data_IF_871217658998
#
_entry.id   IF_871217658998
#
_cell.length_a   1.000
_cell.length_b   1.000
_cell.length_c   1.000
_cell.angle_alpha   90.00
_cell.angle_beta   90.00
_cell.angle_gamma   90.00
#
_symmetry.space_group_name_H-M   'P 1'
#
loop_
_entity.id
_entity.type
_entity.pdbx_description
1 polymer ?
#
# COMPACT_ATOMS: atom_id res chain seq x y z
N UNK A 1 62.34 -26.52 42.78
CA UNK A 1 61.77 -26.60 43.31
C UNK A 1 60.60 -25.41 43.25
N UNK A 2 58.96 -25.82 43.46
CA UNK A 2 57.95 -25.36 43.78
C UNK A 2 57.39 -25.23 42.56
N UNK A 3 56.70 -25.76 42.64
CA UNK A 3 55.15 -26.05 41.62
C UNK A 3 54.03 -25.36 42.31
N UNK A 4 53.37 -24.51 41.42
CA UNK A 4 51.87 -24.07 41.38
C UNK A 4 51.00 -24.02 40.08
N UNK A 5 50.46 -24.61 40.54
CA UNK A 5 48.58 -25.13 39.37
C UNK A 5 48.31 -23.80 39.18
N UNK A 6 47.72 -23.59 38.09
CA UNK A 6 46.76 -22.39 37.40
C UNK A 6 45.68 -23.38 38.08
N UNK A 7 44.16 -22.68 38.04
CA UNK A 7 42.98 -22.92 38.41
C UNK A 7 42.42 -22.37 36.84
N UNK A 8 41.75 -22.86 36.08
CA UNK A 8 41.25 -22.92 34.86
C UNK A 8 39.73 -22.44 35.08
N UNK A 9 39.52 -21.18 34.56
CA UNK A 9 38.65 -20.31 34.78
C UNK A 9 37.74 -20.41 33.58
N UNK A 10 36.85 -21.07 33.55
CA UNK A 10 35.76 -21.48 32.02
C UNK A 10 34.67 -19.75 32.01
N UNK A 11 35.18 -19.18 31.24
CA UNK A 11 34.26 -17.99 30.80
C UNK A 11 32.94 -18.24 30.07
N UNK A 12 32.09 -18.49 31.23
CA UNK A 12 30.71 -18.37 29.91
C UNK A 12 30.27 -17.33 29.63
N UNK A 13 30.47 -17.56 27.66
CA UNK A 13 30.02 -16.89 26.95
C UNK A 13 28.55 -16.21 27.11
N UNK A 14 28.03 -15.56 27.41
CA UNK A 14 26.44 -15.20 27.39
C UNK A 14 26.52 -14.65 25.96
N UNK A 15 26.24 -15.44 25.29
CA UNK A 15 25.48 -15.13 23.44
C UNK A 15 24.05 -14.49 23.86
N UNK A 16 24.18 -13.02 23.84
CA UNK A 16 22.90 -12.89 24.16
C UNK A 16 22.09 -12.52 22.66
N UNK A 17 21.31 -13.66 22.37
CA UNK A 17 20.93 -13.23 20.95
C UNK A 17 19.58 -11.97 21.34
N UNK A 18 20.13 -11.45 20.69
CA UNK A 18 19.19 -9.84 19.49
C UNK A 18 18.41 -10.65 18.79
N UNK A 19 17.40 -11.19 19.35
CA UNK A 19 15.90 -11.23 18.64
C UNK A 19 15.61 -9.66 18.15
N UNK A 20 15.97 -9.36 17.05
CA UNK A 20 15.49 -8.13 16.42
C UNK A 20 13.89 -8.85 16.55
N UNK A 21 12.78 -8.28 16.89
CA UNK A 21 11.59 -8.20 16.77
C UNK A 21 11.49 -7.31 15.68
N UNK A 22 11.38 -8.52 14.50
CA UNK A 22 10.63 -7.54 13.18
C UNK A 22 9.05 -6.86 13.60
N UNK A 23 9.53 -5.56 13.89
CA UNK A 23 8.02 -5.24 14.22
C UNK A 23 7.15 -5.55 12.71
N UNK A 24 5.66 -6.69 12.77
CA UNK A 24 5.43 -6.57 11.91
C UNK A 24 5.13 -5.33 10.90
N UNK A 25 5.43 -4.83 10.05
CA UNK A 25 4.97 -3.98 9.05
C UNK A 25 3.63 -3.13 9.38
N UNK A 26 2.87 -2.45 9.48
CA UNK A 26 1.41 -2.05 9.92
C UNK A 26 0.54 -2.36 8.49
N UNK A 27 0.17 -3.43 8.31
CA UNK A 27 -0.62 -3.91 7.37
C UNK A 27 -2.09 -2.88 7.97
N UNK A 28 -2.21 -1.81 7.33
CA UNK A 28 -3.02 -0.81 7.27
C UNK A 28 -4.12 -1.88 7.27
N UNK A 29 -4.95 -2.36 8.33
CA UNK A 29 -6.20 -2.84 8.45
C UNK A 29 -7.22 -2.97 7.37
N UNK A 30 -7.62 -2.99 6.43
CA UNK A 30 -8.51 -2.21 5.75
C UNK A 30 -9.53 -3.57 5.95
N UNK A 31 -10.80 -2.91 6.54
CA UNK A 31 -11.55 -3.47 6.87
C UNK A 31 -13.01 -3.11 6.50
N UNK A 32 -13.17 -4.16 5.86
CA UNK A 32 -14.76 -4.01 4.97
C UNK A 32 -15.47 -3.50 6.14
N UNK A 33 -16.30 -2.40 6.17
CA UNK A 33 -17.40 -1.50 6.83
C UNK A 33 -18.49 -1.94 6.59
N UNK A 34 -18.82 -2.62 5.58
CA UNK A 34 -19.92 -3.01 5.35
C UNK A 34 -20.72 -3.39 4.37
N UNK A 35 -21.11 -2.14 3.90
CA UNK A 35 -22.23 -2.10 2.44
C UNK A 35 -21.88 -2.19 1.23
N UNK A 36 -21.21 -3.31 0.97
CA UNK A 36 -21.23 -3.77 -0.73
C UNK A 36 -22.62 -3.68 -1.27
N UNK A 37 -22.82 -3.41 -2.73
CA UNK A 37 -24.10 -2.83 -3.10
C UNK A 37 -24.76 -4.05 -3.03
N UNK A 38 -26.23 -4.67 -1.89
CA UNK A 38 -26.17 -5.45 -1.86
C UNK A 38 -27.51 -5.63 -0.81
N UNK A 39 -27.89 -4.60 -0.32
CA UNK A 39 -28.48 -4.47 1.66
C UNK A 39 -27.99 -5.19 2.49
N UNK A 40 -28.13 -4.54 3.22
CA UNK A 40 -27.61 -4.85 4.90
C UNK A 40 -27.79 -5.89 4.97
N UNK A 41 -27.13 -6.73 5.18
CA UNK A 41 -27.66 -8.47 6.18
C UNK A 41 -27.20 -8.02 7.18
N UNK A 42 -28.17 -8.17 7.98
CA UNK A 42 -28.00 -8.73 9.44
C UNK A 42 -27.86 -9.96 9.71
N UNK A 43 -26.41 -10.05 10.52
CA UNK A 43 -25.28 -11.45 10.12
C UNK A 43 -26.11 -11.31 12.03
N UNK A 44 -26.41 -12.82 12.33
CA UNK A 44 -26.37 -13.05 13.57
C UNK A 44 -25.08 -13.81 14.05
N UNK A 45 -24.59 -13.50 15.42
CA UNK A 45 -23.40 -13.75 15.51
C UNK A 45 -23.50 -14.87 16.28
N UNK A 46 -22.82 -15.75 16.50
CA UNK A 46 -23.05 -17.78 16.92
C UNK A 46 -21.29 -17.92 17.32
N UNK A 47 -21.15 -18.70 18.15
CA UNK A 47 -20.29 -19.10 18.44
C UNK A 47 -19.26 -19.15 19.47
N UNK A 48 -18.83 -19.69 20.21
CA UNK A 48 -17.93 -19.72 21.83
C UNK A 48 -17.41 -18.12 21.57
N UNK A 49 -17.17 -17.65 20.59
CA UNK A 49 -16.10 -15.73 20.92
C UNK A 49 -17.36 -15.02 21.12
N UNK A 50 -18.66 -14.99 20.60
CA UNK A 50 -19.11 -14.33 20.83
C UNK A 50 -19.41 -13.39 21.89
N UNK A 51 -19.10 -14.15 23.59
CA UNK A 51 -19.49 -13.77 24.50
C UNK A 51 -18.25 -12.70 24.83
N UNK A 52 -17.33 -13.32 24.25
CA UNK A 52 -16.15 -12.07 24.32
C UNK A 52 -16.17 -10.83 23.94
N UNK A 53 -17.15 -10.41 22.79
CA UNK A 53 -17.23 -9.96 22.05
C UNK A 53 -17.61 -8.24 22.55
N UNK A 54 -17.09 -7.18 22.50
CA UNK A 54 -17.04 -5.93 22.88
C UNK A 54 -18.58 -5.44 22.61
N UNK A 55 -19.04 -4.93 23.87
CA UNK A 55 -21.05 -4.68 23.33
C UNK A 55 -21.48 -3.89 22.11
N UNK A 56 -19.90 -3.02 21.91
CA UNK A 56 -20.32 -1.84 20.94
C UNK A 56 -20.10 -3.04 19.21
N UNK A 57 -19.42 -3.42 19.36
CA UNK A 57 -19.28 -4.68 18.02
C UNK A 57 -20.99 -5.50 18.24
N UNK A 58 -21.80 -5.98 18.91
CA UNK A 58 -22.71 -7.11 19.04
C UNK A 58 -24.03 -6.24 18.85
N UNK A 59 -23.88 -5.06 19.00
CA UNK A 59 -25.21 -4.06 19.49
C UNK A 59 -25.79 -3.90 18.14
N UNK A 60 -25.23 -3.48 17.01
CA UNK A 60 -25.38 -3.08 16.19
C UNK A 60 -25.18 -3.30 14.43
N UNK A 61 -26.29 -4.13 13.52
CA UNK A 61 -25.63 -4.26 12.35
C UNK A 61 -24.67 -4.27 11.96
N UNK A 62 -23.84 -2.90 11.96
CA UNK A 62 -23.10 -2.99 11.55
C UNK A 62 -21.84 -3.44 12.50
N UNK A 63 -21.47 -3.31 13.57
CA UNK A 63 -20.82 -3.89 14.43
C UNK A 63 -20.56 -5.97 13.87
N UNK A 64 -22.19 -6.25 13.89
CA UNK A 64 -22.10 -7.70 13.89
C UNK A 64 -21.66 -8.13 12.28
N UNK A 65 -21.67 -6.78 11.46
CA UNK A 65 -21.18 -7.33 9.62
C UNK A 65 -19.46 -6.87 10.17
N UNK A 66 -19.12 -5.79 11.05
CA UNK A 66 -17.42 -5.63 11.17
C UNK A 66 -16.49 -6.98 11.54
N UNK A 67 -17.67 -8.14 12.06
CA UNK A 67 -16.98 -8.95 12.64
C UNK A 67 -16.85 -10.12 11.64
N UNK A 68 -18.09 -9.97 11.54
CA UNK A 68 -18.25 -11.69 10.27
C UNK A 68 -17.44 -11.42 9.34
N UNK A 69 -17.22 -9.68 8.57
CA UNK A 69 -16.46 -9.40 7.00
C UNK A 69 -15.15 -9.58 7.69
N UNK A 70 -14.67 -9.17 8.20
CA UNK A 70 -12.85 -8.98 8.50
C UNK A 70 -12.52 -9.88 9.27
N UNK A 71 -13.46 -10.55 10.64
CA UNK A 71 -12.87 -11.97 11.27
C UNK A 71 -12.88 -13.46 10.94
N UNK A 72 -14.08 -13.70 10.63
CA UNK A 72 -15.14 -15.16 10.12
C UNK A 72 -13.77 -15.64 9.46
N UNK A 73 -12.26 -15.38 9.70
CA UNK A 73 -11.38 -16.31 8.80
C UNK A 73 -11.68 -17.41 7.90
N UNK A 74 -12.52 -18.43 8.69
CA UNK A 74 -12.44 -20.07 8.19
C UNK A 74 -13.75 -19.77 7.18
N UNK A 75 -14.32 -18.60 7.16
CA UNK A 75 -16.00 -18.55 6.62
C UNK A 75 -17.05 -19.68 7.02
N UNK A 76 -16.95 -19.78 8.23
CA UNK A 76 -17.89 -20.87 8.93
C UNK A 76 -18.69 -20.43 9.35
N UNK A 77 -18.95 -18.99 9.35
CA UNK A 77 -20.28 -18.37 9.86
C UNK A 77 -20.29 -18.17 11.43
N UNK A 78 -19.50 -18.68 12.43
CA UNK A 78 -19.13 -19.04 13.64
C UNK A 78 -18.39 -18.14 13.92
N UNK A 79 -18.32 -17.41 15.23
CA UNK A 79 -16.98 -16.52 15.94
C UNK A 79 -16.21 -17.47 16.90
N UNK A 80 -15.05 -17.68 16.69
CA UNK A 80 -14.15 -18.48 17.46
C UNK A 80 -13.69 -17.12 18.84
N UNK A 81 -13.68 -17.77 19.79
CA UNK A 81 -12.54 -17.35 20.78
C UNK A 81 -11.43 -15.87 20.04
N UNK A 82 -10.80 -16.52 19.14
CA UNK A 82 -9.40 -15.74 18.59
C UNK A 82 -10.14 -14.45 17.76
N UNK A 83 -10.94 -15.17 16.82
CA UNK A 83 -11.21 -14.51 16.36
C UNK A 83 -12.13 -13.08 16.87
N UNK A 84 -13.15 -13.34 17.78
CA UNK A 84 -13.40 -12.32 18.99
C UNK A 84 -12.48 -11.12 19.56
N UNK A 85 -11.19 -11.82 20.12
CA UNK A 85 -10.11 -10.72 20.42
C UNK A 85 -9.39 -10.17 19.12
N UNK A 86 -9.17 -10.88 18.15
CA UNK A 86 -8.64 -9.59 16.91
C UNK A 86 -9.53 -9.08 16.99
N UNK A 87 -11.15 -9.12 16.68
CA UNK A 87 -12.12 -8.03 16.26
C UNK A 87 -12.29 -6.91 17.42
N UNK A 88 -11.91 -7.35 18.84
CA UNK A 88 -12.03 -6.63 19.70
C UNK A 88 -10.68 -5.32 19.68
N UNK A 89 -9.68 -5.90 19.53
CA UNK A 89 -8.24 -5.57 19.14
C UNK A 89 -8.31 -4.50 18.23
N UNK A 90 -8.76 -5.13 17.46
CA UNK A 90 -8.71 -3.98 15.80
C UNK A 90 -9.82 -2.84 15.90
N UNK A 91 -10.86 -3.20 16.81
CA UNK A 91 -12.19 -2.27 17.22
C UNK A 91 -11.13 -1.13 18.27
N UNK A 92 -11.06 -1.31 19.68
CA UNK A 92 -10.26 -0.66 20.25
C UNK A 92 -9.25 0.34 19.53
N UNK A 93 -8.51 -0.17 19.02
CA UNK A 93 -6.90 0.88 17.61
C UNK A 93 -7.66 2.04 17.25
N UNK A 94 -9.42 1.59 16.38
CA UNK A 94 -9.95 2.72 15.77
C UNK A 94 -10.62 3.16 16.94
N UNK A 95 -11.05 2.95 17.91
CA UNK A 95 -12.31 3.65 18.66
C UNK A 95 -11.51 4.63 19.41
N UNK A 96 -10.49 3.82 19.29
CA UNK A 96 -9.51 4.80 21.03
C UNK A 96 -10.68 4.93 22.46
N UNK A 97 -10.16 6.26 23.14
CA UNK A 97 -11.22 6.61 23.95
C UNK A 97 -12.74 6.66 23.64
N UNK A 98 -13.25 6.55 22.67
CA UNK A 98 -14.77 7.25 22.10
C UNK A 98 -15.46 6.15 21.70
N UNK A 99 -14.91 4.83 22.26
CA UNK A 99 -15.79 3.85 22.07
C UNK A 99 -17.17 3.41 22.30
N UNK A 100 -17.43 4.10 23.14
CA UNK A 100 -19.08 4.23 23.58
C UNK A 100 -19.52 4.98 22.88
N UNK A 101 -18.95 6.22 21.74
CA UNK A 101 -19.66 7.04 21.23
C UNK A 101 -19.15 6.45 19.77
N UNK A 102 -18.75 5.25 19.69
CA UNK A 102 -18.57 5.11 18.00
C UNK A 102 -19.26 5.41 17.03
N UNK A 103 -19.37 6.14 15.92
CA UNK A 103 -20.20 6.56 14.88
C UNK A 103 -20.17 5.43 13.78
N UNK A 104 -20.75 4.14 13.78
CA UNK A 104 -20.74 3.27 12.76
C UNK A 104 -21.05 4.08 11.27
N UNK A 105 -22.47 5.36 11.51
CA UNK A 105 -22.25 5.61 10.42
C UNK A 105 -21.45 6.63 9.72
N UNK A 106 -20.79 7.35 10.73
CA UNK A 106 -19.75 8.12 10.53
C UNK A 106 -19.00 7.04 9.43
N UNK A 107 -18.74 5.84 9.75
CA UNK A 107 -17.91 4.95 8.47
C UNK A 107 -18.52 4.95 7.51
N UNK A 108 -19.40 4.45 7.27
CA UNK A 108 -20.44 4.27 6.16
C UNK A 108 -20.69 5.21 5.68
N UNK A 109 -20.68 6.69 5.59
CA UNK A 109 -19.69 7.68 5.35
C UNK A 109 -18.62 7.08 4.58
N UNK A 110 -19.25 5.92 3.40
CA UNK A 110 -18.19 6.24 2.47
C UNK A 110 -17.90 8.23 2.18
N UNK A 111 -16.52 8.73 3.06
CA UNK A 111 -16.10 9.77 2.11
C UNK A 111 -16.90 9.66 0.71
N UNK A 112 -18.13 10.66 0.64
CA UNK A 112 -18.81 10.63 -0.53
C UNK A 112 -17.77 10.27 -1.21
N UNK A 113 -17.13 8.93 -2.46
CA UNK A 113 -16.83 9.14 -3.15
C UNK A 113 -17.18 10.11 -3.76
N UNK A 114 -17.28 11.00 -3.62
CA UNK A 114 -16.88 11.96 -4.88
C UNK A 114 -16.62 11.56 -5.89
N UNK A 115 -17.66 10.35 -6.77
CA UNK A 115 -17.32 9.94 -7.64
C UNK A 115 -17.16 11.19 -8.30
N UNK A 116 -16.02 11.95 -8.36
CA UNK A 116 -16.19 13.24 -9.08
C UNK A 116 -16.06 12.40 -10.45
N UNK A 117 -16.91 12.36 -11.53
CA UNK A 117 -16.86 11.87 -12.44
C UNK A 117 -16.16 12.73 -13.47
N UNK A 118 -15.67 13.92 -12.60
CA UNK A 118 -14.83 15.23 -13.62
C UNK A 118 -13.36 14.98 -12.78
N UNK A 119 -13.23 13.38 -12.97
CA UNK A 119 -11.29 13.42 -13.28
C UNK A 119 -11.00 14.00 -14.49
N UNK A 120 -9.91 14.46 -15.00
CA UNK A 120 -9.36 15.04 -15.97
C UNK A 120 -9.09 13.64 -17.09
N UNK A 121 -9.97 13.22 -17.77
CA UNK A 121 -10.11 12.74 -18.62
C UNK A 121 -9.51 12.32 -19.94
N UNK A 122 -8.95 13.75 -20.34
CA UNK A 122 -8.17 13.98 -21.27
C UNK A 122 -7.05 14.20 -21.37
N UNK A 123 -6.61 14.44 -19.93
CA UNK A 123 -5.16 14.18 -19.43
C UNK A 123 -4.68 12.86 -19.25
N UNK A 124 -5.63 12.24 -18.68
CA UNK A 124 -5.72 10.72 -18.35
C UNK A 124 -5.63 9.63 -19.69
N UNK A 125 -6.16 10.42 -20.81
CA UNK A 125 -5.72 9.58 -22.16
C UNK A 125 -4.12 9.85 -22.54
N UNK A 126 -3.45 11.27 -22.47
CA UNK A 126 -2.49 11.57 -22.83
C UNK A 126 -1.27 10.61 -22.28
N UNK A 127 -1.46 9.78 -21.18
CA UNK A 127 -0.60 9.16 -20.59
C UNK A 127 -0.11 7.86 -21.41
N UNK A 128 -1.25 7.47 -22.68
CA UNK A 128 -1.40 6.09 -23.60
C UNK A 128 -0.73 4.72 -22.80
N UNK A 129 -1.57 4.43 -21.99
CA UNK A 129 -1.48 2.99 -21.12
C UNK A 129 -1.70 2.30 -21.93
N UNK A 130 -1.24 1.48 -21.58
CA UNK A 130 -0.58 -0.44 -21.45
C UNK A 130 -1.23 -0.94 -20.92
N UNK A 131 -1.74 -2.63 -21.48
CA UNK A 131 -2.58 -3.69 -20.51
C UNK A 131 -1.60 -4.27 -20.48
N UNK A 132 -0.92 -4.79 -18.12
CA UNK A 132 -0.23 -5.53 -18.13
C UNK A 132 -1.12 -6.06 -17.04
N UNK A 133 -0.36 -7.51 -17.06
CA UNK A 133 -0.72 -8.62 -15.75
C UNK A 133 -1.66 -7.80 -14.75
N UNK A 134 -1.17 -7.01 -14.14
CA UNK A 134 -1.35 -6.05 -12.84
C UNK A 134 -2.23 -4.89 -13.07
N UNK A 135 -2.72 -4.98 -14.38
CA UNK A 135 -3.40 -3.57 -14.92
C UNK A 135 -2.92 -2.28 -15.96
N UNK A 136 -3.91 -1.50 -15.81
CA UNK A 136 -3.36 -0.31 -16.60
C UNK A 136 -1.72 0.51 -16.30
N UNK A 137 -1.03 0.47 -17.40
CA UNK A 137 0.18 0.72 -17.11
C UNK A 137 0.76 1.95 -18.03
N UNK A 138 1.62 3.09 -17.27
CA UNK A 138 2.07 3.80 -18.26
C UNK A 138 3.34 4.58 -17.68
N UNK A 139 4.35 4.79 -18.47
CA UNK A 139 5.52 5.42 -18.29
C UNK A 139 5.93 6.62 -18.07
N UNK A 140 6.59 6.98 -17.08
CA UNK A 140 7.32 8.69 -16.78
C UNK A 140 8.35 8.54 -17.38
N UNK A 141 8.81 9.39 -18.14
CA UNK A 141 10.08 9.36 -18.86
C UNK A 141 11.27 10.09 -18.22
N UNK A 142 12.39 9.62 -17.80
CA UNK A 142 13.90 10.49 -17.34
C UNK A 142 13.50 11.99 -17.58
N UNK A 143 13.18 12.66 -18.47
CA UNK A 143 12.77 13.59 -18.45
C UNK A 143 12.00 14.46 -17.91
N UNK A 144 11.47 14.21 -16.72
CA UNK A 144 10.82 14.74 -16.19
C UNK A 144 11.41 14.65 -14.89
N UNK A 145 13.06 14.41 -14.85
CA UNK A 145 13.53 14.41 -13.38
C UNK A 145 14.78 15.36 -13.77
N UNK A 146 15.64 15.82 -12.98
CA UNK A 146 16.66 16.70 -13.40
C UNK A 146 17.87 15.72 -13.32
N UNK A 147 19.05 15.87 -14.33
CA UNK A 147 19.94 14.71 -15.26
C UNK A 147 21.04 14.49 -13.78
N UNK A 148 20.63 13.06 -13.78
CA UNK A 148 21.30 12.24 -13.04
C UNK A 148 20.54 12.50 -11.40
N UNK A 149 19.28 12.51 -11.26
CA UNK A 149 18.77 12.98 -9.89
C UNK A 149 17.58 12.52 -9.92
N UNK A 150 16.93 12.28 -8.75
CA UNK A 150 15.38 12.10 -8.15
C UNK A 150 14.77 13.28 -8.02
N UNK A 151 15.06 14.16 -8.40
CA UNK A 151 14.18 15.70 -8.15
C UNK A 151 13.40 15.72 -9.13
N UNK A 152 12.10 15.63 -9.17
CA UNK A 152 10.95 16.00 -10.29
C UNK A 152 11.27 17.27 -10.97
N UNK A 153 11.00 17.50 -11.99
CA UNK A 153 11.24 19.17 -12.80
C UNK A 153 9.55 19.34 -11.95
N UNK A 154 9.75 21.20 -12.33
CA UNK A 154 7.93 21.76 -12.00
C UNK A 154 6.91 21.01 -13.21
N UNK A 155 7.62 21.21 -14.51
CA UNK A 155 6.53 20.66 -15.80
C UNK A 155 6.34 18.74 -15.25
N UNK A 156 7.41 17.96 -14.28
CA UNK A 156 6.50 16.64 -14.42
C UNK A 156 5.42 17.11 -12.95
N UNK A 157 6.14 17.65 -12.33
CA UNK A 157 4.28 18.22 -11.16
C UNK A 157 2.97 17.92 -11.84
N UNK A 158 3.44 18.83 -12.98
CA UNK A 158 2.06 19.60 -13.90
C UNK A 158 1.53 18.06 -14.35
N UNK A 159 2.32 17.28 -14.81
CA UNK A 159 2.18 16.41 -15.76
C UNK A 159 1.31 15.19 -15.10
N UNK A 160 1.76 14.93 -13.45
CA UNK A 160 0.85 14.36 -12.25
C UNK A 160 -0.49 14.32 -12.32
N UNK A 161 -0.79 15.25 -12.50
CA UNK A 161 -2.18 16.48 -11.66
C UNK A 161 -3.33 15.78 -12.77
N UNK A 162 -3.37 15.07 -13.83
CA UNK A 162 -4.24 13.84 -13.96
C UNK A 162 -4.76 13.14 -13.61
N UNK A 163 -3.38 12.21 -13.00
CA UNK A 163 -3.23 10.69 -12.24
C UNK A 163 -4.04 11.31 -10.71
N UNK A 164 -3.47 12.10 -10.06
CA UNK A 164 -3.89 12.69 -8.89
C UNK A 164 -5.38 12.90 -8.72
N UNK A 165 -5.71 13.65 -9.71
CA UNK A 165 -7.28 13.77 -10.04
C UNK A 165 -8.18 12.46 -10.02
N UNK A 166 -7.58 11.31 -10.70
CA UNK A 166 -8.42 10.08 -11.18
C UNK A 166 -8.41 9.32 -9.39
N UNK A 167 -7.04 9.16 -9.14
CA UNK A 167 -6.97 8.59 -7.77
C UNK A 167 -7.65 9.52 -6.69
N UNK A 168 -7.68 10.53 -6.63
CA UNK A 168 -8.54 11.05 -5.30
C UNK A 168 -10.21 10.92 -5.94
N UNK A 169 -10.65 10.61 -6.96
CA UNK A 169 -12.00 10.43 -7.40
C UNK A 169 -12.09 8.91 -7.43
N UNK A 170 -10.98 8.23 -7.05
CA UNK A 170 -11.06 6.58 -7.33
C UNK A 170 -10.00 6.07 -5.58
N UNK A 171 -10.17 6.79 -4.74
CA UNK A 171 -9.34 6.21 -3.93
C UNK A 171 -9.47 4.75 -3.33
N UNK A 172 -9.99 3.96 -3.83
CA UNK A 172 -10.05 2.17 -3.79
C UNK A 172 -8.62 1.94 -4.98
N UNK A 173 -7.97 2.68 -5.60
CA UNK A 173 -7.30 2.33 -6.49
C UNK A 173 -5.60 2.14 -5.97
N UNK A 174 -5.60 0.55 -5.98
CA UNK A 174 -4.31 0.55 -5.55
C UNK A 174 -3.14 1.13 -6.66
N UNK A 175 -1.98 2.21 -6.42
CA UNK A 175 -0.82 2.12 -7.58
C UNK A 175 -0.05 1.64 -6.91
N UNK A 176 0.88 0.97 -8.29
CA UNK A 176 2.16 0.47 -8.17
C UNK A 176 3.36 1.29 -8.91
N UNK A 177 4.29 1.88 -8.16
CA UNK A 177 4.89 2.78 -8.94
C UNK A 177 6.81 1.96 -8.56
N UNK A 178 6.95 1.69 -9.96
CA UNK A 178 8.07 0.95 -10.34
C UNK A 178 9.47 2.24 -10.86
N UNK A 179 10.47 2.27 -10.40
CA UNK A 179 11.69 2.89 -10.85
C UNK A 179 12.34 1.82 -11.64
N UNK A 180 12.75 2.64 -12.96
CA UNK A 180 14.11 2.17 -13.55
C UNK A 180 15.63 2.60 -14.02
N UNK A 181 16.41 2.14 -14.28
CA UNK A 181 17.58 2.91 -15.03
C UNK A 181 17.95 2.41 -16.29
N UNK A 182 18.73 2.99 -16.79
CA UNK A 182 19.39 2.12 -17.57
C UNK A 182 21.14 1.68 -16.75
N UNK A 183 22.38 0.77 -17.81
CA UNK A 183 23.07 0.00 -17.34
C UNK A 183 24.36 1.10 -17.42
N UNK A 184 24.23 2.41 -17.32
CA UNK A 184 25.13 3.35 -16.98
C UNK A 184 25.14 3.59 -15.41
N UNK A 185 26.24 3.30 -14.57
CA UNK A 185 26.59 3.63 -13.03
C UNK A 185 27.07 2.08 -12.77
N UNK A 186 27.28 1.98 -11.32
CA UNK A 186 26.98 0.57 -10.50
C UNK A 186 25.50 -0.02 -9.89
N UNK A 187 25.37 -1.14 -10.13
CA UNK A 187 24.28 -2.14 -9.77
C UNK A 187 23.38 -1.28 -8.41
N UNK A 188 24.19 -0.98 -7.38
CA UNK A 188 24.20 -0.30 -6.15
C UNK A 188 23.50 1.14 -6.42
N UNK A 189 24.26 2.26 -7.03
CA UNK A 189 23.61 3.03 -7.45
C UNK A 189 22.34 3.35 -7.98
N UNK A 190 22.27 2.71 -9.78
CA UNK A 190 21.38 2.36 -9.89
C UNK A 190 19.86 1.99 -9.26
N UNK A 191 20.28 0.88 -8.61
CA UNK A 191 19.31 0.83 -7.30
C UNK A 191 18.54 1.38 -6.46
N UNK A 192 19.50 1.89 -5.93
CA UNK A 192 19.47 3.44 -4.90
C UNK A 192 18.55 4.62 -5.50
N UNK A 193 18.84 4.80 -6.89
CA UNK A 193 18.51 6.14 -8.15
C UNK A 193 16.95 5.66 -8.12
N UNK A 194 16.93 3.99 -8.59
CA UNK A 194 15.48 3.59 -9.11
C UNK A 194 14.79 4.12 -8.16
N UNK A 195 15.06 3.26 -6.64
CA UNK A 195 13.85 3.73 -5.47
C UNK A 195 13.51 5.28 -5.37
N UNK A 196 15.12 5.92 -5.27
CA UNK A 196 14.38 7.18 -5.03
C UNK A 196 13.48 8.09 -6.13
N UNK A 197 13.73 7.56 -7.14
CA UNK A 197 12.32 8.60 -8.08
C UNK A 197 10.94 8.03 -8.06
N UNK A 198 10.95 6.66 -7.99
CA UNK A 198 9.93 5.91 -7.49
C UNK A 198 9.09 6.56 -6.11
N UNK A 199 9.95 6.82 -5.18
CA UNK A 199 9.59 7.54 -4.15
C UNK A 199 8.68 8.96 -4.15
N UNK A 200 10.02 9.74 -4.95
CA UNK A 200 9.88 10.95 -5.52
C UNK A 200 8.68 11.10 -6.14
N UNK A 201 7.83 10.48 -7.23
CA UNK A 201 6.93 10.52 -8.15
C UNK A 201 5.65 10.25 -6.60
N UNK A 202 5.39 9.21 -5.79
CA UNK A 202 4.75 9.04 -4.90
C UNK A 202 4.80 9.94 -3.62
N UNK A 203 5.70 10.85 -3.34
CA UNK A 203 5.65 12.09 -2.64
C UNK A 203 5.08 13.35 -3.43
N UNK A 204 5.15 13.19 -4.55
CA UNK A 204 4.27 14.08 -5.24
C UNK A 204 2.66 14.21 -5.69
N UNK A 205 2.18 12.68 -5.65
CA UNK A 205 0.95 12.62 -5.68
C UNK A 205 0.25 12.32 -4.30
N UNK A 206 1.02 11.96 -2.99
CA UNK A 206 0.79 12.49 -1.57
C UNK A 206 0.94 14.11 -1.36
N UNK A 207 1.28 15.17 -2.15
CA UNK A 207 1.68 16.28 -1.66
C UNK A 207 0.38 16.69 -2.60
N UNK A 208 -0.30 16.69 -3.32
CA UNK A 208 -1.13 16.84 -4.29
C UNK A 208 -2.95 16.13 -3.37
N UNK A 209 -2.97 15.19 -2.52
CA UNK A 209 -3.66 15.03 -1.43
C UNK A 209 -4.48 13.53 -1.92
N UNK A 210 -3.40 12.63 -3.17
CA UNK A 210 -3.76 10.85 -2.70
C UNK A 210 -3.34 10.71 -1.40
N UNK A 211 -3.95 9.64 -1.35
CA UNK A 211 -3.74 8.79 0.19
C UNK A 211 -2.39 7.87 -0.29
N UNK A 212 -1.45 7.96 1.04
CA UNK A 212 -0.67 7.83 0.56
C UNK A 212 -0.65 5.98 0.94
N UNK A 213 -2.09 5.52 1.68
CA UNK A 213 -1.94 3.65 1.98
C UNK A 213 -1.97 3.18 0.47
N UNK A 214 -2.29 3.50 -0.71
CA UNK A 214 -2.18 2.76 -1.56
C UNK A 214 -1.15 2.83 -2.57
N UNK A 215 -0.29 3.41 -2.17
CA UNK A 215 1.22 3.19 -3.06
C UNK A 215 1.87 2.22 -2.69
N UNK A 216 2.14 1.45 -4.06
CA UNK A 216 3.84 0.51 -4.11
C UNK A 216 4.63 0.50 -4.44
N UNK A 217 5.68 1.09 -3.73
CA UNK A 217 6.80 1.75 -4.39
C UNK A 217 8.11 0.34 -4.18
N UNK A 218 8.64 0.39 -5.55
CA UNK A 218 10.06 -0.58 -6.07
C UNK A 218 10.57 0.67 -6.69
N UNK A 219 12.34 0.09 -6.40
CA UNK A 219 13.33 0.38 -7.72
C UNK A 219 13.74 -1.12 -8.16
N UNK A 220 14.12 -0.90 -8.94
CA UNK A 220 14.43 -2.14 -10.05
C UNK A 220 15.95 -1.88 -10.59
N UNK A 221 16.49 -0.92 -10.40
CA UNK A 221 17.94 -0.35 -10.89
C UNK A 221 17.76 -0.83 -12.68
N UNK A 222 18.74 -1.43 -13.36
CA UNK A 222 18.93 -1.75 -14.83
C UNK A 222 18.24 -3.08 -14.89
N UNK A 223 17.89 -3.82 -13.90
CA UNK A 223 17.62 -5.82 -13.78
C UNK A 223 16.26 -5.54 -14.98
N UNK A 224 15.58 -4.47 -15.32
CA UNK A 224 14.79 -4.91 -15.85
C UNK A 224 13.93 -4.14 -16.96
N UNK A 225 15.20 -3.83 -17.62
CA UNK A 225 15.29 -3.20 -19.13
C UNK A 225 14.00 -3.40 -20.03
N UNK A 226 13.49 -2.10 -20.35
CA UNK A 226 12.34 -1.78 -21.74
C UNK A 226 12.93 -1.95 -22.87
N UNK A 227 14.35 -1.69 -23.04
CA UNK A 227 14.70 -2.30 -24.44
C UNK A 227 16.57 -2.16 -24.43
N UNK A 228 16.90 -2.68 -25.36
CA UNK A 228 18.71 -2.67 -25.57
C UNK A 228 19.17 -1.43 -25.15
N UNK A 229 19.94 -1.29 -23.98
CA UNK A 229 21.33 -0.62 -23.50
C UNK A 229 22.26 0.17 -24.38
N UNK A 230 22.08 -0.93 -25.52
CA UNK A 230 23.59 -0.79 -26.67
C UNK A 230 23.37 0.84 -27.65
N UNK A 231 21.76 1.47 -27.44
CA UNK A 231 21.96 2.52 -27.79
C UNK A 231 21.15 3.18 -27.07
N UNK A 232 21.70 4.66 -27.57
CA UNK A 232 20.81 6.03 -26.72
C UNK A 232 19.62 5.95 -26.51
N UNK A 233 18.91 5.54 -27.47
CA UNK A 233 17.41 5.32 -27.43
C UNK A 233 17.27 4.31 -26.62
N UNK A 234 17.20 3.15 -26.76
CA UNK A 234 17.76 1.77 -25.66
C UNK A 234 17.56 2.57 -24.13
N UNK A 235 18.80 3.11 -23.86
CA UNK A 235 18.98 3.62 -22.70
C UNK A 235 17.96 4.68 -22.25
N UNK A 236 17.56 5.23 -23.09
CA UNK A 236 16.34 6.52 -22.82
C UNK A 236 15.15 5.66 -22.05
N UNK A 237 14.86 4.77 -23.07
CA UNK A 237 13.47 3.93 -22.68
C UNK A 237 13.60 3.16 -21.16
N UNK A 238 14.87 2.81 -21.07
CA UNK A 238 15.47 1.94 -19.59
C UNK A 238 15.22 3.37 -18.31
N UNK A 239 15.40 4.13 -18.69
CA UNK A 239 15.06 5.43 -17.47
C UNK A 239 13.81 5.85 -17.72
N UNK A 240 13.09 5.24 -16.59
CA UNK A 240 11.40 5.19 -16.62
C UNK A 240 11.05 5.06 -15.10
N UNK A 241 10.09 5.64 -14.89
CA UNK A 241 9.13 5.12 -13.89
C UNK A 241 7.86 4.77 -14.32
N UNK A 242 7.76 3.50 -14.22
CA UNK A 242 6.44 2.76 -14.85
C UNK A 242 5.15 3.37 -13.76
N UNK A 243 4.02 3.51 -13.80
CA UNK A 243 3.02 3.84 -12.90
C UNK A 243 1.98 2.63 -13.50
N UNK A 244 1.49 1.68 -12.40
CA UNK A 244 0.33 0.79 -12.64
C UNK A 244 -0.74 0.99 -11.76
N UNK A 245 -1.98 1.18 -12.46
CA UNK A 245 -3.39 1.36 -11.85
C UNK A 245 -3.97 -0.10 -11.55
N UNK A 246 -3.12 -0.42 -10.02
CA UNK A 246 -4.00 -2.12 -10.46
C UNK A 246 -5.34 -2.80 -10.67
N UNK A 247 -5.45 -3.35 -10.99
CA UNK A 247 -6.83 -4.17 -11.60
C UNK A 247 -7.80 -3.08 -12.69
N UNK A 248 -6.91 -2.22 -12.65
CA UNK A 248 -7.45 -1.09 -13.85
C UNK A 248 -7.39 -1.43 -15.38
N UNK A 249 -8.56 -1.34 -16.11
CA UNK A 249 -8.11 -1.22 -17.44
C UNK A 249 -7.76 -0.81 -18.60
N UNK A 250 -6.90 -1.19 -19.48
CA UNK A 250 -6.10 0.12 -20.13
C UNK A 250 -7.03 1.09 -21.12
N UNK A 251 -7.98 0.37 -21.60
CA UNK A 251 -9.00 1.01 -22.75
C UNK A 251 -10.33 1.55 -21.86
N UNK A 252 -9.96 1.79 -20.35
CA UNK A 252 -11.24 2.78 -19.78
C UNK A 252 -11.05 3.97 -19.69
N UNK A 253 -9.43 4.06 -20.10
CA UNK A 253 -8.61 5.58 -20.54
C UNK A 253 -8.66 6.03 -21.49
N UNK A 254 -8.61 5.30 -22.77
CA UNK A 254 -8.36 5.80 -23.98
C UNK A 254 -9.71 5.98 -25.06
N UNK A 255 -11.30 6.14 -24.14
CA UNK A 255 -12.69 7.00 -24.81
C UNK A 255 -12.41 7.79 -24.14
#
# INVERSE_FOLDING_TARGET
>A
MLNLKSPSGRALALAAALTTLATPALAQDRFDWGGGRGGERDYRLIGAGVARLLPELKRTARGRAFVMRNFDRNADGRVSPREADAANAAFLRMAGARRDRFDWESRDVERPVVRNRDWDRRGMRDYRMRQTEHGATFDLQDVLFETGSARLRPAAVQRLRPLASYLSANPDVPVRIDGHTDSVGSDSSNQLLSERRAASVRAALSAMGVDENEFIVAGHGETMPAASDSSATGRQLNRRVEVTLVGQQARSFSE
#
